data_IF_877257723816
#
_entry.id   IF_877257723816
#
_cell.length_a   1.000
_cell.length_b   1.000
_cell.length_c   1.000
_cell.angle_alpha   90.00
_cell.angle_beta   90.00
_cell.angle_gamma   90.00
#
_symmetry.space_group_name_H-M   'P 1'
#
loop_
_entity.id
_entity.type
_entity.pdbx_description
1 polymer ?
#
# COMPACT_ATOMS: atom_id res chain seq x y z
N UNK A 1 13.50 -3.70 3.76
CA UNK A 1 12.09 -4.89 3.76
C UNK A 1 12.63 -5.39 2.27
N UNK A 2 13.16 -5.02 1.42
CA UNK A 2 13.51 -5.44 -0.31
C UNK A 2 13.53 -6.91 -0.36
N UNK A 3 14.39 -7.34 0.58
CA UNK A 3 14.92 -8.89 0.32
C UNK A 3 14.08 -10.34 -0.04
N UNK A 4 12.99 -9.68 0.87
CA UNK A 4 11.76 -10.69 1.46
C UNK A 4 10.56 -10.87 -0.12
N UNK A 5 10.74 -9.93 -0.59
CA UNK A 5 9.52 -10.00 -1.81
C UNK A 5 10.52 -11.05 -2.74
N UNK A 6 11.60 -11.18 -3.00
CA UNK A 6 12.38 -11.64 -4.34
C UNK A 6 12.29 -12.75 -3.61
N UNK A 7 12.35 -13.42 -2.41
CA UNK A 7 12.53 -14.55 -1.77
C UNK A 7 11.00 -15.09 -1.87
N UNK A 8 9.74 -14.76 -2.07
CA UNK A 8 8.48 -15.13 -1.55
C UNK A 8 7.69 -15.98 -2.80
N UNK A 9 8.70 -15.37 -3.98
CA UNK A 9 7.82 -15.35 -5.31
C UNK A 9 7.05 -17.21 -5.49
N UNK A 10 7.50 -18.46 -4.41
CA UNK A 10 7.02 -19.86 -4.38
C UNK A 10 5.53 -19.63 -4.09
N UNK A 11 4.80 -18.83 -3.68
CA UNK A 11 3.31 -19.14 -3.09
C UNK A 11 2.88 -17.72 -3.46
N UNK A 12 1.84 -17.39 -4.13
CA UNK A 12 1.12 -16.41 -4.77
C UNK A 12 0.30 -15.75 -3.66
N UNK A 13 -0.47 -16.52 -2.83
CA UNK A 13 -0.87 -16.48 -1.82
C UNK A 13 0.15 -15.56 -0.46
N UNK A 14 1.05 -15.73 -0.45
CA UNK A 14 2.11 -15.21 0.26
C UNK A 14 2.65 -14.21 -0.15
N UNK A 15 2.55 -13.63 -1.53
CA UNK A 15 3.02 -12.38 -1.88
C UNK A 15 2.19 -12.03 -1.82
N UNK A 16 0.86 -12.12 -1.91
CA UNK A 16 -0.31 -11.45 -1.93
C UNK A 16 -0.25 -10.56 -0.70
N UNK A 17 -0.65 -11.05 0.43
CA UNK A 17 -0.18 -10.88 1.52
C UNK A 17 1.21 -9.72 2.62
N UNK A 18 1.67 -10.32 1.75
CA UNK A 18 3.48 -9.70 2.14
C UNK A 18 3.16 -7.62 0.98
N UNK A 19 2.30 -8.28 -0.07
CA UNK A 19 2.09 -6.55 -0.83
C UNK A 19 1.50 -5.86 -0.23
N UNK A 20 0.06 -6.51 -0.07
CA UNK A 20 -1.27 -5.75 0.94
C UNK A 20 -0.34 -5.33 2.19
N UNK A 21 0.84 -5.86 3.04
CA UNK A 21 1.03 -5.21 4.28
C UNK A 21 2.02 -4.15 4.15
N UNK A 22 3.30 -4.29 2.94
CA UNK A 22 3.77 -3.27 2.68
C UNK A 22 2.87 -2.30 2.37
N UNK A 23 1.68 -2.01 1.82
CA UNK A 23 0.95 -0.76 1.41
C UNK A 23 0.41 -0.42 2.64
N UNK A 24 -0.12 -1.21 3.28
CA UNK A 24 -0.66 -1.08 4.96
C UNK A 24 0.78 -0.33 6.04
N UNK A 25 1.51 -0.63 5.61
CA UNK A 25 3.27 0.16 6.62
C UNK A 25 3.31 1.70 5.95
N UNK A 26 3.19 1.76 4.50
CA UNK A 26 3.20 2.58 3.97
C UNK A 26 2.36 3.94 4.16
N UNK A 27 0.90 3.00 4.27
CA UNK A 27 0.03 4.01 4.55
C UNK A 27 -0.64 4.61 6.12
N UNK A 28 -0.01 3.64 7.20
CA UNK A 28 0.39 4.08 8.73
C UNK A 28 1.67 5.27 8.55
N UNK A 29 2.40 5.06 7.91
CA UNK A 29 3.25 6.05 7.99
C UNK A 29 2.98 7.28 7.36
N UNK A 30 2.65 7.25 6.21
CA UNK A 30 2.30 8.41 5.82
C UNK A 30 0.85 9.34 6.41
N UNK A 31 0.23 8.52 7.22
CA UNK A 31 -1.13 8.70 8.10
C UNK A 31 -0.65 9.74 9.33
N UNK A 32 0.54 9.15 10.04
CA UNK A 32 1.03 10.25 10.72
C UNK A 32 1.59 11.32 10.52
N UNK A 33 2.25 11.19 9.11
CA UNK A 33 2.90 12.48 8.90
C UNK A 33 1.36 13.54 8.34
N UNK A 34 0.54 13.50 7.94
CA UNK A 34 -0.76 13.87 7.60
C UNK A 34 -1.15 15.03 8.88
N UNK A 35 -0.88 13.84 9.70
CA UNK A 35 -2.21 13.92 11.08
C UNK A 35 -0.66 15.36 11.94
N UNK A 36 0.05 14.79 11.45
CA UNK A 36 1.35 16.23 11.98
C UNK A 36 1.37 17.41 11.28
N UNK A 37 1.25 17.27 10.24
CA UNK A 37 1.67 18.76 9.43
C UNK A 37 0.29 19.15 8.86
N UNK A 38 -1.27 18.43 9.07
CA UNK A 38 -1.83 18.91 7.81
C UNK A 38 -3.12 19.18 9.30
N UNK A 39 -3.14 20.50 9.54
CA UNK A 39 -3.79 21.13 10.66
C UNK A 39 -6.11 21.20 10.56
N UNK A 40 -5.60 21.83 9.59
CA UNK A 40 -7.24 21.73 8.62
C UNK A 40 -7.84 20.36 8.60
N UNK A 41 -8.83 20.08 9.13
CA UNK A 41 -9.42 18.71 9.05
C UNK A 41 -9.80 18.58 8.10
N UNK A 42 -10.26 19.48 7.29
CA UNK A 42 -11.04 19.08 5.90
C UNK A 42 -10.14 18.70 4.80
N UNK A 43 -8.98 19.92 4.62
CA UNK A 43 -8.00 19.02 3.66
C UNK A 43 -7.23 18.01 4.06
N UNK A 44 -7.07 17.28 5.67
CA UNK A 44 -6.18 16.16 6.23
C UNK A 44 -7.30 14.95 5.60
N UNK A 45 -8.87 15.24 5.96
CA UNK A 45 -9.50 14.18 5.43
C UNK A 45 -9.95 13.71 3.79
N UNK A 46 -9.61 15.11 2.81
CA UNK A 46 -9.65 14.52 2.10
C UNK A 46 -8.09 14.27 1.29
N UNK A 47 -7.17 14.78 2.19
CA UNK A 47 -5.66 14.10 1.33
C UNK A 47 -5.54 12.66 1.71
N UNK A 48 -6.23 12.04 2.90
CA UNK A 48 -6.32 10.71 3.49
C UNK A 48 -6.54 9.88 2.39
N UNK A 49 -8.18 10.29 2.14
CA UNK A 49 -8.78 9.67 1.43
C UNK A 49 -8.24 10.04 -0.45
N UNK A 50 -8.05 10.80 -1.05
CA UNK A 50 -7.05 10.70 -2.15
C UNK A 50 -5.85 9.50 -2.02
N UNK A 51 -4.85 9.83 -1.01
CA UNK A 51 -3.95 8.67 -0.33
C UNK A 51 -4.50 7.51 -0.76
N UNK A 52 -5.67 7.02 -0.15
CA UNK A 52 -6.27 5.92 0.03
C UNK A 52 -6.12 5.11 -1.42
N UNK A 53 -6.74 6.02 -2.46
CA UNK A 53 -6.88 5.42 -3.99
C UNK A 53 -5.85 5.05 -3.99
N UNK A 54 -4.98 6.30 -4.14
CA UNK A 54 -3.33 6.04 -4.98
C UNK A 54 -2.96 4.88 -4.04
N UNK A 55 -3.08 4.20 -3.55
CA UNK A 55 -2.63 3.38 -2.84
C UNK A 55 -3.11 1.98 -2.89
N UNK A 56 -4.76 2.46 -3.28
CA UNK A 56 -5.41 1.08 -3.81
C UNK A 56 -4.99 0.58 -5.28
N UNK A 57 -4.63 1.64 -5.59
CA UNK A 57 -4.39 1.82 -7.47
C UNK A 57 -3.04 1.10 -7.60
N UNK A 58 -1.80 1.77 -6.86
CA UNK A 58 -0.73 1.29 -6.59
C UNK A 58 -0.27 0.03 -6.08
N UNK A 59 -1.38 -1.05 -4.98
CA UNK A 59 -1.32 -2.45 -5.01
C UNK A 59 -1.64 -3.35 -6.04
N UNK A 60 -3.05 -2.80 -5.95
CA UNK A 60 -3.51 -3.56 -7.55
C UNK A 60 -2.55 -3.77 -8.42
N UNK A 61 -1.84 -2.61 -9.14
CA UNK A 61 -1.25 -3.02 -10.20
C UNK A 61 0.34 -3.71 -10.28
N UNK A 62 0.33 -3.80 -8.58
CA UNK A 62 1.91 -4.51 -8.21
C UNK A 62 1.78 -5.71 -7.84
N UNK A 63 0.24 -6.50 -7.25
CA UNK A 63 -0.30 -7.71 -7.67
C UNK A 63 -0.38 -8.40 -9.17
N UNK A 64 -0.95 -7.44 -9.96
CA UNK A 64 -0.89 -7.62 -11.68
C UNK A 64 0.23 -7.82 -11.97
N UNK A 65 1.20 -7.10 -11.68
CA UNK A 65 2.61 -7.12 -11.88
C UNK A 65 3.61 -8.52 -11.41
N UNK A 66 3.33 -8.85 -10.69
CA UNK A 66 3.50 -10.23 -10.12
C UNK A 66 2.39 -11.38 -10.07
N UNK A 67 1.90 -11.20 -10.99
CA UNK A 67 0.91 -12.23 -12.07
C UNK A 67 0.05 -13.02 -10.34
N UNK A 68 0.20 -12.43 -9.39
CA UNK A 68 -0.65 -13.23 -8.23
C UNK A 68 -1.85 -13.89 -8.59
N UNK A 69 -2.96 -13.13 -8.95
CA UNK A 69 -4.12 -13.43 -9.51
C UNK A 69 -4.02 -13.25 -11.10
N UNK A 70 -4.55 -14.30 -11.77
CA UNK A 70 -4.87 -14.43 -13.97
C UNK A 70 -5.86 -13.99 -13.36
N UNK A 71 -6.25 -12.35 -14.51
CA UNK A 71 -7.69 -11.95 -14.71
C UNK A 71 -8.21 -13.19 -15.50
#
# INVERSE_FOLDING_TARGET
MIPAILLTSRNSISTSFLVMSVFHQIYMFHKKILLDYVHNEVTRKWALIYFKVLLLIMAKDTIVYFSLVSL
#
